data_IF_552509376944
#
_entry.id   IF_552509376944
#
_cell.length_a   1.000
_cell.length_b   1.000
_cell.length_c   1.000
_cell.angle_alpha   90.00
_cell.angle_beta   90.00
_cell.angle_gamma   90.00
#
_symmetry.space_group_name_H-M   'P 1'
#
loop_
_entity.id
_entity.type
_entity.pdbx_description
1 polymer ?
#
# COMPACT_ATOMS: atom_id res chain seq x y z
N UNK A 1 -6.97 -6.93 22.64
CA UNK A 1 -5.11 -7.02 22.46
C UNK A 1 -4.74 -7.75 21.45
N UNK A 2 -4.89 -7.24 20.72
CA UNK A 2 -4.29 -8.30 18.66
C UNK A 2 -3.76 -7.14 18.00
N UNK A 3 -2.59 -5.92 18.84
CA UNK A 3 -1.86 -5.61 18.17
C UNK A 3 -0.52 -6.66 17.77
N UNK A 4 0.15 -8.20 18.61
CA UNK A 4 1.37 -8.58 18.46
C UNK A 4 1.02 -9.55 17.06
N UNK A 5 -0.15 -9.61 16.24
CA UNK A 5 -0.01 -11.05 15.23
C UNK A 5 -0.09 -9.90 13.92
N UNK A 6 -0.52 -8.51 13.93
CA UNK A 6 -0.61 -7.97 12.36
C UNK A 6 0.90 -7.27 11.87
N UNK A 7 2.31 -6.83 13.47
CA UNK A 7 3.35 -6.68 13.51
C UNK A 7 4.14 -7.69 12.68
N UNK A 8 3.76 -9.02 12.99
CA UNK A 8 4.71 -10.44 12.77
C UNK A 8 4.02 -10.73 11.22
N UNK A 9 3.03 -10.17 10.57
CA UNK A 9 2.22 -10.84 9.57
C UNK A 9 2.93 -9.77 8.53
N UNK A 10 3.25 -8.72 9.10
CA UNK A 10 3.99 -7.94 8.12
C UNK A 10 5.06 -7.92 8.07
N UNK A 11 5.85 -8.04 8.90
CA UNK A 11 7.45 -8.74 8.90
C UNK A 11 7.86 -9.94 7.94
N UNK A 12 6.62 -10.89 8.17
CA UNK A 12 6.49 -11.78 6.98
C UNK A 12 6.19 -11.69 5.70
N UNK A 13 5.31 -10.83 5.71
CA UNK A 13 4.87 -10.23 4.10
C UNK A 13 6.13 -9.42 2.95
N UNK A 14 7.49 -8.94 4.26
CA UNK A 14 7.77 -7.74 4.29
C UNK A 14 8.40 -7.84 2.83
N UNK A 15 9.24 -9.24 3.12
CA UNK A 15 10.23 -9.74 2.20
C UNK A 15 9.62 -10.57 0.76
N UNK A 16 8.44 -10.11 0.60
CA UNK A 16 7.58 -10.84 -0.65
C UNK A 16 6.78 -9.53 -1.34
N UNK A 17 7.08 -10.18 -2.75
CA UNK A 17 5.90 -9.51 -3.84
C UNK A 17 4.55 -9.94 -3.65
N UNK A 18 3.68 -8.82 -4.37
CA UNK A 18 2.57 -8.73 -4.93
C UNK A 18 2.33 -10.25 -5.86
N UNK A 19 2.90 -9.86 -6.77
CA UNK A 19 2.80 -11.33 -7.43
C UNK A 19 3.54 -12.50 -7.06
N UNK A 20 4.27 -12.52 -5.78
CA UNK A 20 4.55 -13.86 -4.98
C UNK A 20 3.21 -14.19 -4.45
N UNK A 21 2.61 -13.35 -3.96
CA UNK A 21 1.74 -13.54 -2.88
C UNK A 21 0.32 -13.77 -3.13
N UNK A 22 -0.23 -13.64 -4.79
CA UNK A 22 -1.07 -13.92 -5.27
C UNK A 22 -1.21 -15.09 -6.78
N UNK A 23 0.44 -15.07 -7.24
CA UNK A 23 0.69 -15.74 -8.08
C UNK A 23 0.50 -15.05 -9.33
N UNK A 24 -0.15 -14.07 -9.89
CA UNK A 24 -0.47 -13.68 -10.94
C UNK A 24 1.07 -12.55 -11.23
N UNK A 25 1.57 -12.84 -12.70
CA UNK A 25 2.29 -12.24 -13.51
C UNK A 25 1.77 -11.45 -14.31
N UNK A 26 2.37 -10.39 -14.29
CA UNK A 26 1.50 -8.94 -14.93
C UNK A 26 2.96 -8.89 -16.36
N UNK A 27 1.94 -8.94 -17.45
CA UNK A 27 3.42 -9.03 -18.54
C UNK A 27 3.26 -6.95 -18.53
N UNK A 28 4.79 -6.81 -19.16
CA UNK A 28 5.28 -5.57 -19.31
C UNK A 28 4.54 -5.05 -20.67
N UNK A 29 3.75 -3.92 -20.09
CA UNK A 29 2.78 -3.83 -21.14
C UNK A 29 3.74 -3.09 -22.77
N UNK A 30 3.48 -3.18 -23.64
CA UNK A 30 4.45 -2.40 -24.39
C UNK A 30 3.99 -1.24 -25.18
N UNK A 31 2.89 -0.05 -24.44
CA UNK A 31 2.61 0.85 -24.62
C UNK A 31 1.79 0.99 -23.69
N UNK A 32 2.25 0.72 -22.41
CA UNK A 32 1.63 1.35 -21.13
C UNK A 32 1.98 3.05 -20.75
N UNK A 33 0.66 3.42 -20.31
CA UNK A 33 0.72 4.46 -19.27
C UNK A 33 1.70 4.41 -18.68
N UNK A 34 1.81 5.73 -17.57
CA UNK A 34 2.71 5.78 -16.47
C UNK A 34 2.51 4.89 -15.65
N UNK A 35 1.21 4.96 -15.20
CA UNK A 35 0.31 4.46 -14.11
C UNK A 35 0.28 2.67 -14.32
N UNK A 36 0.40 2.52 -15.51
CA UNK A 36 0.25 1.10 -15.73
C UNK A 36 1.61 0.45 -15.60
N UNK A 37 2.57 1.14 -15.84
CA UNK A 37 3.66 0.97 -16.00
C UNK A 37 4.61 0.77 -14.62
N UNK A 38 4.03 1.75 -13.86
CA UNK A 38 4.57 1.95 -12.39
C UNK A 38 3.96 0.91 -11.45
N UNK A 39 2.63 0.49 -11.83
CA UNK A 39 1.60 -0.19 -11.10
C UNK A 39 2.40 -2.22 -11.11
N UNK A 40 2.88 -2.12 -12.84
CA UNK A 40 3.11 -3.07 -12.76
C UNK A 40 4.64 -3.47 -12.41
N UNK A 41 5.08 -2.71 -12.27
CA UNK A 41 6.74 -2.48 -11.87
C UNK A 41 6.75 -3.08 -10.34
N UNK A 42 5.44 -2.33 -9.65
CA UNK A 42 5.78 -2.07 -8.47
C UNK A 42 4.99 -3.51 -7.74
N UNK A 43 4.11 -3.97 -8.91
CA UNK A 43 3.65 -5.55 -7.77
C UNK A 43 5.38 -6.44 -7.76
N UNK A 44 6.06 -6.49 -8.76
CA UNK A 44 7.74 -6.61 -8.55
C UNK A 44 8.55 -6.60 -7.18
N UNK A 45 8.34 -5.30 -6.51
CA UNK A 45 8.80 -4.79 -5.81
C UNK A 45 8.57 -5.37 -4.23
N UNK A 46 9.45 -6.01 -3.15
CA UNK A 46 9.33 -6.36 -2.04
C UNK A 46 8.54 -5.34 -1.37
N UNK A 47 7.14 -5.73 -0.46
CA UNK A 47 6.53 -4.95 -0.31
C UNK A 47 6.92 -4.01 1.06
N UNK A 48 8.01 -3.94 2.01
CA UNK A 48 9.05 -3.50 2.84
C UNK A 48 10.18 -2.58 2.41
N UNK A 49 9.94 -2.92 0.87
CA UNK A 49 10.53 -1.26 0.25
C UNK A 49 9.46 -0.23 -0.63
N UNK A 50 8.36 -0.47 0.03
CA UNK A 50 6.80 0.54 -0.63
C UNK A 50 7.87 1.76 0.00
N UNK A 51 7.37 2.92 -0.86
CA UNK A 51 7.76 4.07 -0.16
C UNK A 51 5.72 4.82 0.27
N UNK A 52 5.97 6.15 1.01
CA UNK A 52 4.54 5.86 0.65
C UNK A 52 3.96 6.41 -0.44
N UNK A 53 4.34 7.17 -1.00
CA UNK A 53 3.63 6.87 -2.91
C UNK A 53 3.56 6.22 -3.02
N UNK A 54 4.48 4.92 -3.41
CA UNK A 54 3.93 3.00 -3.76
C UNK A 54 2.80 2.71 -2.96
N UNK A 55 2.31 3.01 -1.46
CA UNK A 55 1.54 2.91 -1.09
C UNK A 55 0.42 3.60 -1.23
N UNK A 56 0.58 4.41 -1.79
CA UNK A 56 -0.71 5.77 -2.21
C UNK A 56 -1.20 5.08 -3.58
N UNK A 57 -0.30 5.02 -4.46
CA UNK A 57 -0.82 4.53 -5.99
C UNK A 57 -1.40 3.42 -5.92
N UNK A 58 -0.69 2.38 -5.43
CA UNK A 58 -1.39 1.00 -5.34
C UNK A 58 -3.04 1.12 -4.80
N UNK A 59 -2.84 1.44 -3.34
CA UNK A 59 -4.21 2.00 -3.04
C UNK A 59 -5.30 2.22 -3.41
N UNK A 60 -4.67 3.79 -4.29
CA UNK A 60 -5.46 4.30 -5.02
C UNK A 60 -5.90 3.54 -6.59
N UNK A 61 -5.44 2.58 -6.46
CA UNK A 61 -5.93 1.70 -8.02
C UNK A 61 -6.51 0.24 -6.94
N UNK A 62 -6.70 0.04 -5.99
CA UNK A 62 -7.20 -1.35 -5.46
C UNK A 62 -6.08 -2.18 -5.84
N UNK A 63 -4.74 -1.79 -5.93
CA UNK A 63 -4.28 -2.81 -6.50
C UNK A 63 -3.49 -4.12 -5.15
N UNK A 64 -3.86 -4.90 -4.51
CA UNK A 64 -3.15 -6.08 -4.03
C UNK A 64 -3.61 -4.63 -2.30
N UNK A 65 -4.68 -4.18 -2.20
CA UNK A 65 -5.26 -3.05 -1.22
C UNK A 65 -4.90 -3.92 -0.02
N UNK A 66 -6.03 -5.22 0.30
CA UNK A 66 -6.11 -5.93 1.36
C UNK A 66 -4.83 -6.09 2.25
N UNK A 67 -3.73 -6.39 1.07
CA UNK A 67 -2.30 -7.16 1.63
C UNK A 67 -1.70 -5.79 1.86
N UNK A 68 -2.21 -4.25 0.93
CA UNK A 68 -0.64 -3.03 1.73
C UNK A 68 -1.67 -2.85 2.73
N UNK A 69 -3.14 -2.71 3.52
CA UNK A 69 -3.70 -2.13 4.29
C UNK A 69 -2.95 -2.11 5.90
N UNK A 70 -2.17 -3.25 6.30
CA UNK A 70 -1.53 -3.14 7.38
C UNK A 70 0.11 -2.08 7.44
N UNK A 71 0.70 -2.47 6.14
CA UNK A 71 2.22 -1.48 5.80
C UNK A 71 1.58 0.19 6.33
N UNK A 72 0.25 0.51 4.94
CA UNK A 72 -0.56 1.47 5.25
C UNK A 72 -0.84 2.26 6.56
N UNK A 73 -1.06 0.99 7.71
CA UNK A 73 -1.72 1.66 8.56
C UNK A 73 -0.51 1.82 9.80
N UNK A 74 0.33 0.77 9.82
CA UNK A 74 1.93 1.16 9.93
C UNK A 74 2.69 2.75 9.94
N UNK A 75 2.41 3.57 8.66
CA UNK A 75 3.27 4.09 8.08
C UNK A 75 2.14 5.61 8.88
N UNK A 76 0.77 5.02 8.57
CA UNK A 76 0.15 6.65 8.90
C UNK A 76 -0.48 6.39 10.93
N UNK A 77 0.27 5.50 11.03
CA UNK A 77 0.18 4.90 12.94
C UNK A 77 1.39 6.09 13.63
N UNK A 78 2.74 6.17 12.61
CA UNK A 78 3.56 6.98 12.89
C UNK A 78 3.08 8.56 12.34
N UNK A 79 2.88 8.52 11.23
CA UNK A 79 2.97 10.23 10.93
C UNK A 79 1.35 10.03 9.82
N UNK A 80 0.26 10.48 10.44
CA UNK A 80 -0.49 10.70 9.69
C UNK A 80 -0.84 11.85 8.40
N UNK A 81 0.50 12.71 8.45
CA UNK A 81 0.76 13.50 7.13
C UNK A 81 1.62 13.00 6.55
N UNK A 82 1.91 11.90 6.48
CA UNK A 82 2.49 10.73 5.36
C UNK A 82 2.42 11.43 3.97
N UNK A 83 3.40 11.87 3.13
CA UNK A 83 3.32 12.56 2.19
C UNK A 83 3.98 11.42 1.05
N UNK A 84 3.29 11.28 0.48
CA UNK A 84 3.64 10.79 -1.37
C UNK A 84 4.13 11.67 -2.10
N UNK A 85 3.89 11.79 -3.05
CA UNK A 85 4.44 12.80 -4.44
C UNK A 85 3.06 13.54 -4.45
N UNK A 86 2.31 13.89 -4.01
CA UNK A 86 1.00 14.93 -4.05
C UNK A 86 0.90 16.32 -3.06
N UNK A 87 0.37 15.64 -1.90
CA UNK A 87 0.59 16.80 -0.43
C UNK A 87 0.48 15.44 0.73
N UNK A 88 0.69 16.72 1.61
CA UNK A 88 0.99 15.89 2.98
C UNK A 88 -0.22 15.22 3.41
N UNK A 89 -0.64 14.32 4.12
CA UNK A 89 -1.54 13.29 4.15
C UNK A 89 -2.67 12.53 3.00
N UNK A 90 -1.67 12.51 1.56
CA UNK A 90 -2.25 11.63 0.50
C UNK A 90 -2.46 10.70 0.74
N UNK A 91 -1.63 9.84 1.34
CA UNK A 91 -1.72 8.33 1.75
C UNK A 91 -3.17 8.01 2.80
N UNK A 92 -3.36 9.05 3.42
CA UNK A 92 -4.92 8.68 4.72
C UNK A 92 -5.57 8.99 3.80
N UNK A 93 -5.79 10.05 2.32
CA UNK A 93 -7.03 10.21 2.23
C UNK A 93 -7.08 9.40 1.08
N UNK A 94 -6.05 8.52 0.83
CA UNK A 94 -6.11 7.41 -0.23
C UNK A 94 -6.43 6.15 0.31
N UNK A 95 -6.21 6.28 1.83
CA UNK A 95 -6.78 4.93 2.42
C UNK A 95 -8.45 4.89 3.12
N UNK A 96 -8.56 6.21 3.53
CA UNK A 96 -9.78 6.53 3.63
C UNK A 96 -10.85 6.15 2.67
N UNK A 97 -11.16 6.85 1.52
CA UNK A 97 -11.33 6.23 -0.07
C UNK A 97 -11.85 5.31 -0.10
N UNK A 98 -10.43 4.24 0.05
CA UNK A 98 -10.36 2.73 -0.39
C UNK A 98 -11.26 2.27 0.95
N UNK A 99 -11.49 2.51 2.32
CA UNK A 99 -11.70 1.89 3.70
C UNK A 99 -12.38 2.52 4.21
N UNK A 100 -13.21 3.74 3.51
CA UNK A 100 -14.67 4.50 3.81
C UNK A 100 -14.94 4.10 5.75
N UNK A 101 -15.67 2.55 6.28
CA UNK A 101 -15.98 1.91 7.39
C UNK A 101 -14.97 1.47 8.08
N UNK A 102 -13.49 2.11 8.03
CA UNK A 102 -12.19 1.72 8.71
C UNK A 102 -12.22 2.72 10.31
N UNK A 103 -12.69 2.38 11.51
CA UNK A 103 -12.71 3.46 12.22
C UNK A 103 -11.22 3.83 12.99
N UNK A 104 -10.32 3.29 12.51
CA UNK A 104 -8.70 3.64 13.10
C UNK A 104 -8.47 4.36 11.56
N UNK A 105 -8.44 4.22 10.48
CA UNK A 105 -8.31 5.24 9.41
C UNK A 105 -9.10 6.49 9.92
N UNK A 106 -10.43 6.52 10.44
CA UNK A 106 -11.44 7.79 10.28
C UNK A 106 -10.71 8.26 11.19
N UNK A 107 -9.98 7.94 12.77
CA UNK A 107 -9.72 8.02 13.79
C UNK A 107 -8.56 9.16 13.65
N UNK A 108 -7.28 8.84 12.57
CA UNK A 108 -6.39 9.71 12.40
C UNK A 108 -6.53 11.02 12.43
N UNK A 109 -5.57 11.96 13.15
CA UNK A 109 -5.78 13.45 12.70
C UNK A 109 -4.41 14.20 12.37
#
# INVERSE_FOLDING_TARGET
MPKNDEGRVTASLANKTLEEIDGQRWPTPCCASYLEATTTSLRKKHLGQFTTEDLRIMIAQDIGAEVLKPFALAVLREDPMAEGDYYPGDLLEAARKRWPDDPELQALT
#
